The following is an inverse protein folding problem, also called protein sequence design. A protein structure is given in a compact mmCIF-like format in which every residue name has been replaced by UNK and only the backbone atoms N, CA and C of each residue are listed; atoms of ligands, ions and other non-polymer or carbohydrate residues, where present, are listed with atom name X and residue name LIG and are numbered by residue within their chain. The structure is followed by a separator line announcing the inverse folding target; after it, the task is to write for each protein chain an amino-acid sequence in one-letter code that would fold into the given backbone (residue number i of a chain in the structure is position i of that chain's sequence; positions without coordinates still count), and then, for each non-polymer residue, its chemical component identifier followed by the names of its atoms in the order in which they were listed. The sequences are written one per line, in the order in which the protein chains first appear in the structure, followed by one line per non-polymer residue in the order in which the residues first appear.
data_IF_766954744416
#
_entry.id   IF_766954744416
#
_cell.length_a   1.000
_cell.length_b   1.000
_cell.length_c   1.000
_cell.angle_alpha   90.00
_cell.angle_beta   90.00
_cell.angle_gamma   90.00
#
_symmetry.space_group_name_H-M   'P 1'
#
loop_
_entity.id
_entity.type
_entity.pdbx_description
1 polymer ?
#
# COMPACT_ATOMS: atom_id res chain seq x y z
N UNK A 1 46.77 -23.25 -18.78
CA UNK A 1 45.79 -25.00 -18.25
C UNK A 1 44.37 -24.66 -17.55
N UNK A 2 43.43 -25.03 -18.68
CA UNK A 2 41.91 -25.13 -18.31
C UNK A 2 41.51 -26.73 -17.60
N UNK A 3 41.62 -26.35 -16.52
CA UNK A 3 40.75 -27.22 -15.93
C UNK A 3 39.19 -27.50 -15.46
N UNK A 4 38.78 -28.48 -15.81
CA UNK A 4 37.05 -28.23 -15.76
C UNK A 4 37.21 -28.65 -14.24
N UNK A 5 35.81 -28.08 -13.81
CA UNK A 5 35.15 -28.13 -12.33
C UNK A 5 34.66 -29.21 -12.28
N UNK A 6 35.01 -30.22 -11.51
CA UNK A 6 34.48 -31.74 -11.07
C UNK A 6 32.84 -31.07 -10.22
N UNK A 7 32.00 -31.92 -10.81
CA UNK A 7 30.41 -31.71 -10.60
C UNK A 7 30.11 -33.05 -10.31
N UNK A 8 29.36 -33.30 -8.96
CA UNK A 8 29.09 -34.28 -7.90
C UNK A 8 27.73 -35.04 -9.19
N UNK A 9 28.06 -36.21 -9.07
CA UNK A 9 27.07 -37.06 -9.91
C UNK A 9 25.88 -37.09 -9.63
N UNK A 10 24.57 -36.86 -10.04
CA UNK A 10 22.90 -37.83 -9.89
C UNK A 10 22.97 -38.45 -9.11
N UNK A 11 24.10 -40.05 -9.29
CA UNK A 11 23.41 -41.02 -8.54
C UNK A 11 24.23 -40.91 -7.06
N UNK A 12 24.86 -39.72 -6.51
CA UNK A 12 25.04 -39.67 -5.16
C UNK A 12 23.90 -39.33 -4.30
N UNK A 13 22.95 -39.01 -4.69
CA UNK A 13 21.60 -39.09 -4.19
C UNK A 13 21.17 -40.17 -3.62
N UNK A 14 21.35 -41.21 -4.78
CA UNK A 14 20.70 -42.36 -4.33
C UNK A 14 21.06 -43.25 -3.00
N UNK A 15 21.70 -43.28 -2.96
CA UNK A 15 22.77 -43.96 -1.85
C UNK A 15 23.08 -43.31 -0.07
N UNK A 16 21.85 -42.76 0.59
CA UNK A 16 21.99 -42.15 1.79
C UNK A 16 20.99 -43.11 2.47
N UNK A 17 21.66 -43.97 3.14
CA UNK A 17 21.32 -45.01 3.99
C UNK A 17 20.91 -43.73 5.37
N UNK A 18 19.50 -43.71 5.48
CA UNK A 18 18.68 -43.21 6.80
C UNK A 18 19.63 -43.82 7.98
N UNK A 19 20.33 -43.38 8.82
CA UNK A 19 20.69 -44.20 10.14
C UNK A 19 19.21 -44.54 10.80
N UNK A 20 19.16 -45.89 11.55
CA UNK A 20 18.12 -46.19 11.85
C UNK A 20 17.60 -45.44 13.24
N UNK A 21 16.12 -45.38 13.57
CA UNK A 21 15.35 -44.80 14.62
C UNK A 21 16.23 -45.83 15.38
N UNK A 22 16.85 -45.46 17.03
CA UNK A 22 17.20 -45.91 17.69
C UNK A 22 15.72 -46.10 18.31
N UNK A 23 14.96 -46.65 18.84
CA UNK A 23 13.67 -47.16 19.46
C UNK A 23 14.27 -47.36 21.07
N UNK A 24 13.26 -47.46 21.73
CA UNK A 24 13.74 -47.79 23.20
C UNK A 24 14.15 -46.18 24.41
N UNK A 25 13.85 -45.71 25.22
CA UNK A 25 13.30 -45.68 25.79
C UNK A 25 12.39 -44.60 26.49
N UNK A 26 11.65 -44.66 27.62
CA UNK A 26 10.62 -44.37 28.31
C UNK A 26 9.62 -43.89 27.81
N UNK A 27 8.32 -44.60 27.47
CA UNK A 27 6.46 -44.48 27.30
C UNK A 27 6.32 -44.72 29.00
N UNK A 28 5.47 -43.53 29.15
CA UNK A 28 5.03 -43.69 30.97
C UNK A 28 4.06 -44.63 30.50
N UNK A 29 3.68 -45.13 31.62
CA UNK A 29 2.62 -46.20 31.57
C UNK A 29 0.63 -45.83 31.07
N UNK A 30 0.06 -46.83 30.08
CA UNK A 30 -0.96 -46.22 29.94
C UNK A 30 -1.84 -46.88 31.11
N UNK A 31 -2.54 -46.03 31.74
CA UNK A 31 -3.08 -46.10 32.57
C UNK A 31 -4.39 -46.31 32.06
N UNK A 32 -5.61 -47.31 32.23
CA UNK A 32 -6.98 -47.35 31.93
C UNK A 32 -7.80 -46.16 31.66
N UNK A 33 -8.46 -46.22 31.01
CA UNK A 33 -9.56 -45.01 30.85
C UNK A 33 -10.70 -45.93 31.23
N UNK A 34 -10.81 -44.47 32.51
CA UNK A 34 -12.28 -43.96 33.39
C UNK A 34 -12.93 -43.20 32.89
N UNK A 35 -14.35 -42.61 32.31
CA UNK A 35 -14.50 -41.61 31.64
C UNK A 35 -14.76 -40.60 33.12
N UNK A 36 -14.55 -39.45 32.32
CA UNK A 36 -14.74 -37.67 33.03
C UNK A 36 -14.46 -36.71 31.89
N UNK A 37 -15.41 -36.42 31.48
CA UNK A 37 -15.63 -34.69 31.08
C UNK A 37 -14.63 -33.91 31.84
N UNK A 38 -13.46 -33.27 31.68
CA UNK A 38 -12.92 -32.51 31.52
C UNK A 38 -11.50 -32.09 30.18
N UNK A 39 -11.89 -30.63 29.59
CA UNK A 39 -11.36 -30.11 28.92
C UNK A 39 -9.65 -30.26 29.36
N UNK A 40 -9.12 -30.71 28.02
CA UNK A 40 -7.36 -31.01 28.09
C UNK A 40 -6.70 -29.24 27.89
N UNK A 41 -6.45 -28.56 28.78
CA UNK A 41 -6.12 -27.27 29.01
C UNK A 41 -4.40 -27.70 28.72
N UNK A 42 -4.57 -27.39 27.39
CA UNK A 42 -3.39 -27.02 26.36
C UNK A 42 -2.53 -26.16 26.60
N UNK A 43 -2.52 -25.18 27.59
CA UNK A 43 -2.37 -23.71 27.50
C UNK A 43 -0.89 -23.83 27.96
N UNK A 44 0.26 -24.87 27.50
CA UNK A 44 1.83 -24.32 27.88
C UNK A 44 2.56 -25.39 27.24
N UNK A 45 2.34 -24.40 25.58
CA UNK A 45 4.05 -24.75 24.82
C UNK A 45 4.67 -23.65 24.56
N UNK A 46 5.67 -23.52 25.02
CA UNK A 46 6.35 -22.28 24.70
C UNK A 46 6.80 -22.08 23.35
N UNK A 47 6.60 -22.88 22.29
CA UNK A 47 6.98 -22.71 20.93
C UNK A 47 5.84 -21.96 19.95
N UNK A 48 4.46 -22.66 20.45
CA UNK A 48 3.58 -21.80 19.86
C UNK A 48 2.77 -20.36 21.14
N UNK A 49 3.43 -20.32 21.72
CA UNK A 49 2.52 -19.18 22.25
C UNK A 49 3.15 -17.81 22.63
N UNK A 50 3.96 -17.99 21.11
CA UNK A 50 4.74 -16.68 21.13
C UNK A 50 4.07 -16.13 19.49
N UNK A 51 2.65 -16.40 19.61
CA UNK A 51 1.82 -15.13 18.99
C UNK A 51 1.75 -13.81 19.95
N UNK A 52 2.39 -12.64 18.98
CA UNK A 52 2.31 -11.43 19.61
C UNK A 52 1.41 -10.89 20.46
N UNK A 53 0.19 -11.27 20.15
CA UNK A 53 -1.21 -11.11 20.08
C UNK A 53 -2.00 -11.93 21.11
N UNK A 54 -1.57 -12.49 22.00
CA UNK A 54 -2.25 -12.97 22.61
C UNK A 54 -2.62 -12.22 24.05
N UNK A 55 -1.69 -11.06 24.17
CA UNK A 55 -1.76 -10.58 25.26
C UNK A 55 -2.73 -9.00 25.45
N UNK A 56 -2.70 -8.66 24.65
CA UNK A 56 -3.85 -7.26 23.73
C UNK A 56 -5.37 -7.20 23.99
N UNK A 57 -5.93 -8.79 23.55
CA UNK A 57 -6.85 -8.81 23.19
C UNK A 57 -8.04 -9.23 24.57
N UNK A 58 -7.43 -9.67 25.90
CA UNK A 58 -7.69 -10.28 26.98
C UNK A 58 -9.12 -9.71 27.78
N UNK A 59 -9.76 -8.88 26.62
CA UNK A 59 -10.81 -7.73 27.18
C UNK A 59 -12.40 -8.03 26.92
N UNK A 60 -12.38 -8.93 25.68
CA UNK A 60 -13.88 -9.17 25.12
C UNK A 60 -13.68 -10.59 24.43
N UNK A 61 -14.65 -11.50 25.08
CA UNK A 61 -15.28 -12.62 24.72
C UNK A 61 -15.76 -12.88 23.50
N UNK A 62 -15.28 -12.54 22.62
CA UNK A 62 -15.46 -12.46 20.96
C UNK A 62 -14.33 -13.23 20.24
N UNK A 63 -14.61 -14.45 19.28
CA UNK A 63 -14.12 -15.17 18.56
C UNK A 63 -12.99 -14.09 18.26
N UNK A 64 -12.17 -15.13 18.30
CA UNK A 64 -10.40 -14.75 17.34
C UNK A 64 -10.52 -16.22 17.01
N UNK A 65 -9.69 -16.31 15.84
CA UNK A 65 -8.85 -17.55 15.09
C UNK A 65 -7.96 -17.65 15.15
N UNK A 66 -6.84 -18.38 15.48
CA UNK A 66 -5.26 -18.52 15.38
C UNK A 66 -4.62 -17.38 15.86
N UNK A 67 -5.34 -16.45 17.14
CA UNK A 67 -5.01 -15.50 17.85
C UNK A 67 -4.83 -14.08 17.18
N UNK A 68 -5.91 -13.95 16.24
CA UNK A 68 -6.16 -12.75 14.75
C UNK A 68 -8.02 -12.73 15.53
N UNK A 69 -8.73 -11.34 15.35
CA UNK A 69 -10.38 -11.18 15.34
C UNK A 69 -10.52 -12.03 14.29
N UNK A 70 -11.89 -12.48 14.48
CA UNK A 70 -12.30 -13.39 13.07
C UNK A 70 -13.08 -12.28 12.29
N UNK A 71 -13.87 -11.31 12.30
CA UNK A 71 -14.03 -10.22 11.92
C UNK A 71 -12.80 -9.63 10.65
N UNK A 72 -11.60 -9.56 11.13
CA UNK A 72 -10.81 -9.34 10.42
C UNK A 72 -9.98 -10.45 9.50
N UNK A 73 -9.86 -11.44 9.86
CA UNK A 73 -9.39 -12.94 9.08
C UNK A 73 -11.09 -12.91 7.89
N UNK A 74 -12.45 -12.26 8.03
CA UNK A 74 -13.32 -12.52 7.01
C UNK A 74 -13.11 -11.05 5.85
N UNK A 75 -12.29 -9.74 6.79
CA UNK A 75 -12.17 -8.51 5.61
C UNK A 75 -11.07 -9.51 4.98
N UNK A 76 -9.93 -9.98 5.45
CA UNK A 76 -9.10 -10.68 4.64
C UNK A 76 -9.02 -11.37 3.30
N UNK A 77 -9.85 -12.46 3.90
CA UNK A 77 -10.49 -13.65 2.87
C UNK A 77 -11.38 -12.68 1.82
N UNK A 78 -12.27 -12.14 2.09
CA UNK A 78 -13.04 -10.97 1.50
C UNK A 78 -12.44 -10.48 0.22
N UNK A 79 -11.19 -9.50 0.63
CA UNK A 79 -10.20 -8.85 -0.30
C UNK A 79 -9.25 -9.96 -0.99
N UNK A 80 -8.69 -11.14 -0.63
CA UNK A 80 -8.38 -11.92 -1.76
C UNK A 80 -9.82 -12.71 -2.74
N UNK A 81 -10.66 -13.13 -1.89
CA UNK A 81 -11.64 -13.23 -2.95
C UNK A 81 -11.87 -12.18 -4.03
N UNK A 82 -11.91 -11.11 -3.95
CA UNK A 82 -12.16 -9.72 -4.98
C UNK A 82 -11.47 -9.50 -5.68
N UNK A 83 -9.79 -9.81 -5.61
CA UNK A 83 -8.61 -9.71 -6.17
C UNK A 83 -8.32 -11.17 -7.05
N UNK A 84 -9.14 -12.07 -6.38
CA UNK A 84 -9.16 -13.30 -7.62
C UNK A 84 -10.14 -13.01 -9.01
N UNK A 85 -11.36 -12.36 -8.43
CA UNK A 85 -12.16 -12.66 -9.17
C UNK A 85 -12.41 -11.13 -10.26
N UNK A 86 -11.14 -9.87 -10.01
CA UNK A 86 -10.70 -8.57 -10.75
C UNK A 86 -9.80 -9.21 -11.52
N UNK A 87 -9.15 -9.98 -10.88
CA UNK A 87 -7.88 -10.82 -11.78
C UNK A 87 -8.19 -11.36 -13.07
N UNK A 88 -9.56 -12.58 -12.86
CA UNK A 88 -10.60 -13.00 -13.52
C UNK A 88 -10.81 -12.12 -14.86
N UNK A 89 -11.60 -10.88 -14.48
CA UNK A 89 -12.15 -10.43 -15.43
C UNK A 89 -11.12 -9.71 -15.87
N UNK A 90 -10.00 -8.85 -15.69
CA UNK A 90 -8.85 -8.66 -16.14
C UNK A 90 -8.32 -9.69 -17.48
N UNK A 91 -8.41 -10.62 -16.87
CA UNK A 91 -7.43 -11.54 -18.04
C UNK A 91 -8.70 -11.43 -19.34
N UNK A 92 -10.06 -11.83 -18.88
CA UNK A 92 -11.07 -11.57 -19.82
C UNK A 92 -10.88 -10.61 -20.90
N UNK A 93 -11.20 -9.71 -20.42
CA UNK A 93 -11.47 -8.31 -21.17
C UNK A 93 -10.19 -8.00 -21.86
N UNK A 94 -8.42 -8.20 -21.43
CA UNK A 94 -7.65 -8.28 -22.20
C UNK A 94 -7.40 -9.36 -23.45
N UNK A 95 -8.04 -10.93 -23.34
CA UNK A 95 -8.68 -11.59 -24.02
C UNK A 95 -9.58 -11.21 -25.62
N UNK A 96 -10.77 -10.55 -24.82
CA UNK A 96 -11.68 -9.47 -25.86
C UNK A 96 -10.95 -8.47 -26.37
N UNK A 97 -10.09 -7.64 -26.20
CA UNK A 97 -9.60 -6.95 -26.89
C UNK A 97 -8.49 -7.09 -28.00
N UNK A 98 -8.15 -8.28 -27.10
CA UNK A 98 -7.27 -9.19 -28.60
C UNK A 98 -7.97 -9.84 -29.73
N UNK A 99 -9.34 -10.31 -29.63
CA UNK A 99 -9.94 -10.56 -30.31
C UNK A 99 -10.95 -9.53 -31.28
N UNK A 100 -10.94 -8.14 -30.88
CA UNK A 100 -11.74 -6.81 -31.46
C UNK A 100 -9.74 -6.65 -32.48
N UNK A 101 -9.12 -6.46 -31.56
CA UNK A 101 -7.97 -6.28 -32.25
C UNK A 101 -7.71 -7.30 -33.74
N UNK A 102 -8.00 -8.16 -33.63
CA UNK A 102 -7.95 -9.22 -34.64
C UNK A 102 -8.88 -8.76 -35.64
N UNK A 103 -10.33 -8.78 -35.17
CA UNK A 103 -11.03 -8.07 -36.01
C UNK A 103 -10.91 -6.96 -36.87
N UNK A 104 -10.48 -5.68 -36.38
CA UNK A 104 -9.92 -4.68 -37.02
C UNK A 104 -9.15 -4.87 -37.80
N UNK A 105 -7.82 -5.78 -38.08
CA UNK A 105 -7.05 -6.00 -38.90
C UNK A 105 -7.13 -6.66 -40.24
N UNK A 106 -8.83 -7.38 -39.84
CA UNK A 106 -9.18 -7.61 -40.98
C UNK A 106 -9.75 -6.83 -41.70
N UNK A 107 -10.73 -5.99 -41.20
CA UNK A 107 -11.53 -4.51 -41.15
C UNK A 107 -12.56 -5.38 -41.03
N UNK A 108 -12.81 -6.11 -40.22
CA UNK A 108 -14.05 -6.80 -39.52
C UNK A 108 -14.95 -5.82 -38.76
N UNK A 109 -16.66 -5.23 -39.01
CA UNK A 109 -17.33 -4.99 -37.77
C UNK A 109 -16.97 -5.66 -36.54
N UNK A 110 -17.14 -5.33 -35.54
CA UNK A 110 -17.14 -5.75 -34.16
C UNK A 110 -18.57 -5.90 -33.76
N UNK A 111 -18.61 -7.09 -33.57
CA UNK A 111 -20.35 -7.85 -33.33
C UNK A 111 -21.10 -7.04 -31.94
N UNK A 112 -22.48 -6.69 -31.93
CA UNK A 112 -23.11 -6.45 -30.85
C UNK A 112 -22.66 -7.67 -29.34
N UNK A 113 -23.14 -8.84 -29.81
CA UNK A 113 -22.43 -9.71 -28.82
C UNK A 113 -21.00 -9.11 -27.55
N UNK A 114 -19.81 -9.13 -28.44
CA UNK A 114 -18.65 -8.82 -28.39
C UNK A 114 -18.88 -7.30 -27.59
N UNK A 115 -19.52 -6.52 -27.95
CA UNK A 115 -19.47 -5.21 -27.60
C UNK A 115 -20.45 -5.26 -25.93
N UNK A 116 -21.57 -6.10 -26.06
CA UNK A 116 -22.21 -6.37 -24.94
C UNK A 116 -21.51 -6.97 -23.63
N UNK A 117 -21.06 -8.25 -23.92
CA UNK A 117 -19.93 -8.63 -22.78
C UNK A 117 -18.49 -7.98 -22.43
N UNK A 118 -18.05 -7.03 -23.36
CA UNK A 118 -17.19 -6.35 -23.10
C UNK A 118 -17.72 -5.00 -21.78
N UNK A 119 -18.53 -4.26 -22.68
CA UNK A 119 -19.93 -3.68 -21.74
C UNK A 119 -19.87 -4.23 -20.29
N UNK A 120 -20.22 -5.42 -20.09
CA UNK A 120 -20.69 -6.30 -18.68
C UNK A 120 -19.42 -6.05 -17.88
N UNK A 121 -18.49 -6.90 -18.49
CA UNK A 121 -17.26 -6.94 -18.16
C UNK A 121 -16.56 -5.62 -17.26
N UNK A 122 -16.80 -4.20 -17.87
CA UNK A 122 -16.01 -3.11 -17.31
C UNK A 122 -16.90 -2.99 -16.71
N UNK A 123 -18.29 -2.98 -16.47
CA UNK A 123 -19.28 -2.35 -15.21
C UNK A 123 -19.21 -3.69 -13.73
N UNK A 124 -19.02 -4.65 -14.40
CA UNK A 124 -18.19 -5.52 -13.36
C UNK A 124 -17.05 -5.50 -12.23
N UNK A 125 -15.82 -4.95 -13.18
CA UNK A 125 -15.05 -3.88 -12.93
C UNK A 125 -14.75 -3.21 -11.94
N UNK A 126 -15.84 -2.25 -12.32
CA UNK A 126 -16.10 -0.73 -11.53
C UNK A 126 -16.83 -1.43 -10.24
N UNK A 127 -17.82 -1.95 -10.08
CA UNK A 127 -18.23 -2.73 -9.21
C UNK A 127 -17.52 -3.40 -8.30
N UNK A 128 -16.32 -4.35 -8.20
CA UNK A 128 -15.01 -4.95 -7.99
C UNK A 128 -13.99 -3.71 -7.47
N UNK A 129 -14.53 -2.61 -8.09
CA UNK A 129 -13.17 -1.67 -7.28
C UNK A 129 -13.71 -0.88 -5.95
N UNK A 130 -15.14 -0.60 -6.06
CA UNK A 130 -16.02 -0.17 -5.46
C UNK A 130 -16.17 -0.85 -4.16
N UNK A 131 -16.41 -2.21 -4.41
CA UNK A 131 -16.42 -3.48 -3.20
C UNK A 131 -15.08 -3.77 -2.57
N UNK A 132 -13.66 -2.98 -3.53
CA UNK A 132 -12.35 -3.66 -3.04
C UNK A 132 -11.80 -2.60 -2.64
N UNK A 133 -12.22 -1.36 -2.34
CA UNK A 133 -11.83 -0.19 -2.24
C UNK A 133 -12.44 -0.18 -0.45
N UNK A 134 -13.68 -0.62 -0.16
CA UNK A 134 -14.38 -0.56 0.94
C UNK A 134 -13.84 -1.91 2.19
N UNK A 135 -13.19 -2.55 1.30
CA UNK A 135 -12.69 -4.01 1.94
C UNK A 135 -11.16 -3.59 2.60
N UNK A 136 -10.74 -2.79 1.42
CA UNK A 136 -9.13 -2.31 1.94
C UNK A 136 -9.28 -1.49 3.21
N UNK A 137 -10.38 -0.50 3.07
CA UNK A 137 -10.30 0.82 4.45
C UNK A 137 -10.86 -0.33 5.41
N UNK A 138 -11.26 -1.10 5.52
CA UNK A 138 -11.91 -1.90 6.68
C UNK A 138 -10.53 -2.49 7.25
N UNK A 139 -10.06 -3.57 6.20
CA UNK A 139 -7.85 -4.11 6.43
C UNK A 139 -7.46 -3.27 6.91
N UNK A 140 -7.11 -1.80 6.67
CA UNK A 140 -6.20 -0.80 6.79
C UNK A 140 -6.28 -0.37 8.42
N UNK A 141 -8.01 -0.13 9.14
CA UNK A 141 -8.02 0.05 10.03
C UNK A 141 -7.98 -0.93 11.22
N UNK A 142 -8.39 -2.43 10.80
CA UNK A 142 -7.83 -3.38 11.60
C UNK A 142 -6.24 -3.35 11.70
N UNK A 143 -5.40 -3.57 10.73
CA UNK A 143 -3.63 -3.45 10.59
C UNK A 143 -3.23 -2.25 11.38
N UNK A 144 -3.98 -0.83 11.66
CA UNK A 144 -3.59 -0.14 12.63
C UNK A 144 -3.86 -0.17 13.38
N UNK A 145 -5.30 -1.24 14.22
CA UNK A 145 -4.61 -1.24 15.86
C UNK A 145 -4.33 -2.70 16.26
N UNK A 146 -3.90 -3.69 14.98
CA UNK A 146 -3.61 -4.44 15.34
C UNK A 146 -1.73 -4.31 15.47
N UNK A 147 -1.28 -3.43 14.26
CA UNK A 147 0.19 -2.83 13.92
C UNK A 147 0.66 -1.73 14.21
N UNK A 148 0.77 -0.64 15.21
CA UNK A 148 0.80 0.20 14.67
C UNK A 148 2.43 0.66 13.72
N UNK A 149 3.06 -0.11 14.86
CA UNK A 149 4.37 0.08 13.87
C UNK A 149 4.78 -0.64 12.95
N UNK A 150 3.55 -1.33 11.92
CA UNK A 150 3.78 -2.20 10.63
C UNK A 150 2.58 -1.62 9.91
N UNK A 151 1.71 -0.85 10.48
CA UNK A 151 0.50 -0.64 9.88
C UNK A 151 0.35 0.82 8.59
N UNK A 152 -0.25 0.64 7.46
CA UNK A 152 0.12 1.93 6.64
C UNK A 152 -1.30 2.34 7.43
N UNK A 153 -0.51 3.89 7.34
CA UNK A 153 -1.10 5.08 7.91
C UNK A 153 -2.41 4.93 7.23
N UNK A 154 -3.69 5.65 8.12
CA UNK A 154 -4.93 5.68 7.53
C UNK A 154 -4.90 6.46 5.97
N UNK A 155 -5.69 6.11 5.03
CA UNK A 155 -5.97 6.76 3.61
C UNK A 155 -6.29 8.08 4.19
N UNK A 156 -7.12 8.51 4.88
CA UNK A 156 -7.90 9.40 5.24
C UNK A 156 -6.80 10.53 6.39
N UNK A 157 -5.64 9.93 6.65
CA UNK A 157 -4.60 11.36 7.46
C UNK A 157 -3.71 11.82 6.22
N UNK A 158 -3.38 13.03 6.75
CA UNK A 158 -1.92 13.44 6.07
C UNK A 158 -1.11 12.88 6.29
N UNK A 159 -0.27 12.59 4.81
CA UNK A 159 0.91 11.26 4.73
C UNK A 159 1.83 12.53 5.77
N UNK A 160 2.82 11.40 6.56
CA UNK A 160 4.00 11.94 7.63
C UNK A 160 5.01 12.79 6.45
N UNK A 161 4.74 12.70 5.36
CA UNK A 161 5.52 13.78 4.49
C UNK A 161 4.54 15.50 4.59
N UNK A 162 3.16 14.89 4.11
CA UNK A 162 2.63 16.13 4.33
C UNK A 162 2.79 17.08 5.53
N UNK A 163 2.76 16.40 6.57
CA UNK A 163 2.48 16.92 8.32
C UNK A 163 4.08 17.92 8.89
N UNK A 164 5.09 17.05 8.20
CA UNK A 164 6.61 17.58 8.12
C UNK A 164 6.76 18.57 7.29
N UNK A 165 6.08 18.75 6.14
CA UNK A 165 6.19 19.92 5.39
C UNK A 165 5.20 20.67 5.45
N UNK A 166 4.26 20.48 6.06
CA UNK A 166 3.45 21.59 7.16
C UNK A 166 4.02 22.52 8.07
N UNK A 167 4.65 21.54 9.00
CA UNK A 167 5.37 21.99 10.04
C UNK A 167 6.51 23.03 10.12
N UNK A 168 7.31 22.29 9.10
CA UNK A 168 8.69 23.39 8.38
C UNK A 168 7.72 24.45 7.88
N UNK A 169 6.85 24.62 6.76
CA UNK A 169 6.65 25.77 6.17
C UNK A 169 6.01 27.03 7.18
N UNK A 170 5.48 26.23 8.41
CA UNK A 170 5.16 27.07 9.37
C UNK A 170 6.37 28.10 10.12
N UNK A 171 7.36 27.31 10.30
CA UNK A 171 8.90 27.51 10.90
C UNK A 171 9.55 28.46 10.30
N UNK A 172 9.88 27.67 8.99
CA UNK A 172 10.29 28.72 7.84
C UNK A 172 9.43 30.47 7.89
N UNK A 173 8.47 30.26 7.36
CA UNK A 173 7.00 31.55 7.45
C UNK A 173 7.79 32.10 8.93
N UNK A 174 7.45 31.73 10.04
CA UNK A 174 7.45 32.30 11.24
C UNK A 174 8.62 33.52 11.40
N UNK A 175 9.96 32.10 10.66
CA UNK A 175 11.03 33.03 11.07
C UNK A 175 11.73 33.85 9.98
N UNK A 176 11.08 33.77 8.53
CA UNK A 176 11.06 34.77 7.88
C UNK A 176 10.30 35.92 7.94
N UNK A 177 8.90 36.22 8.64
CA UNK A 177 8.28 36.73 8.76
C UNK A 177 8.69 37.68 10.38
N UNK A 178 9.59 37.55 10.75
CA UNK A 178 9.98 37.90 12.22
C UNK A 178 10.67 39.02 11.55
N UNK A 179 10.79 40.40 12.11
CA UNK A 179 12.00 41.51 12.28
C UNK A 179 12.79 41.43 13.37
N UNK A 180 14.11 41.99 13.26
CA UNK A 180 15.25 42.04 14.25
C UNK A 180 14.70 42.64 15.78
N UNK A 181 13.99 43.51 15.87
CA UNK A 181 12.68 44.02 16.83
C UNK A 181 12.10 43.19 17.11
N UNK A 182 11.36 42.11 16.76
CA UNK A 182 10.14 41.14 17.13
C UNK A 182 8.98 41.32 16.70
N UNK A 183 9.38 42.26 15.75
CA UNK A 183 7.79 42.90 15.05
C UNK A 183 7.55 41.51 13.74
N UNK A 184 6.57 41.33 13.37
CA UNK A 184 5.98 40.57 11.94
C UNK A 184 5.90 41.74 10.79
N UNK A 185 6.75 41.77 10.04
CA UNK A 185 6.34 42.01 8.89
C UNK A 185 5.18 41.88 7.98
N UNK A 186 4.03 40.73 8.46
CA UNK A 186 2.90 40.73 7.83
C UNK A 186 2.14 40.12 8.91
N UNK A 187 1.13 41.23 9.30
CA UNK A 187 0.32 41.05 10.17
C UNK A 187 -0.90 40.46 10.13
N UNK A 188 -1.67 40.00 8.48
CA UNK A 188 -2.38 39.69 8.33
C UNK A 188 -2.06 38.15 8.53
N UNK A 189 -3.18 37.41 9.30
CA UNK A 189 -3.21 35.86 9.61
C UNK A 189 -3.50 35.09 8.28
N UNK A 190 -4.38 35.26 7.59
CA UNK A 190 -5.12 34.91 6.43
C UNK A 190 -3.95 34.94 5.19
N UNK A 191 -3.37 35.81 5.00
CA UNK A 191 -1.85 35.83 4.12
C UNK A 191 -0.97 35.43 4.52
N UNK A 192 -0.45 35.41 6.30
CA UNK A 192 0.58 34.31 6.71
C UNK A 192 0.12 33.00 6.49
N UNK A 193 -0.95 32.50 6.57
CA UNK A 193 -0.91 30.76 6.53
C UNK A 193 -1.39 30.90 5.17
N UNK A 194 -2.08 31.70 4.46
CA UNK A 194 -1.43 31.19 2.69
C UNK A 194 -0.10 30.97 2.19
N UNK A 195 0.51 31.86 2.32
CA UNK A 195 2.16 31.76 2.64
C UNK A 195 2.98 30.80 2.45
N UNK A 196 2.47 30.27 4.25
CA UNK A 196 2.69 28.92 4.81
C UNK A 196 2.30 27.73 3.96
N UNK A 197 0.86 27.82 3.56
CA UNK A 197 0.73 26.32 2.67
C UNK A 197 0.92 26.53 1.36
N UNK A 198 1.14 27.53 0.69
CA UNK A 198 1.93 27.40 -0.58
C UNK A 198 3.29 27.18 -0.69
N UNK A 199 4.10 27.54 1.04
CA UNK A 199 5.60 27.23 0.98
C UNK A 199 5.36 25.46 1.44
N UNK A 200 4.42 24.85 1.83
CA UNK A 200 4.81 23.75 2.61
C UNK A 200 4.00 22.97 1.03
N UNK A 201 3.36 23.23 0.21
CA UNK A 201 3.35 22.88 -1.51
C UNK A 201 4.85 22.60 -2.36
N UNK A 202 5.40 23.69 -1.73
CA UNK A 202 6.59 23.99 -2.82
C UNK A 202 7.79 23.11 -1.63
N UNK A 203 7.51 22.86 -0.47
CA UNK A 203 8.36 21.62 0.24
C UNK A 203 8.49 20.06 -0.15
N UNK A 204 6.68 19.86 -0.30
CA UNK A 204 6.19 18.55 -0.61
C UNK A 204 6.69 18.45 -2.27
N UNK A 205 6.46 19.22 -3.07
CA UNK A 205 7.29 18.75 -4.29
C UNK A 205 8.38 18.51 -4.26
N UNK A 206 9.66 19.62 -3.25
CA UNK A 206 11.11 19.47 -3.41
C UNK A 206 11.22 17.88 -2.82
N UNK A 207 10.97 17.23 -1.64
CA UNK A 207 10.78 15.96 -0.94
C UNK A 207 10.20 14.81 -2.04
N UNK A 208 9.22 15.40 -3.36
CA UNK A 208 8.95 14.41 -4.06
C UNK A 208 10.09 14.07 -5.20
N UNK A 209 10.57 15.18 -5.38
CA UNK A 209 11.65 15.21 -6.45
C UNK A 209 13.04 14.82 -5.98
N UNK A 210 13.23 14.82 -4.57
CA UNK A 210 14.83 14.04 -3.83
C UNK A 210 14.37 13.02 -3.53
N UNK A 211 12.75 12.63 -3.28
CA UNK A 211 12.30 11.13 -2.94
C UNK A 211 12.55 9.95 -3.89
N UNK A 212 13.36 8.99 -4.35
CA UNK A 212 12.94 8.26 -5.61
C UNK A 212 12.14 7.32 -5.17
N UNK A 213 11.45 7.17 -3.95
CA UNK A 213 10.35 6.28 -4.26
C UNK A 213 9.02 7.08 -4.16
N UNK A 214 8.54 7.69 -5.61
CA UNK A 214 7.62 7.79 -5.65
C UNK A 214 6.13 7.09 -5.37
N UNK A 215 4.95 7.14 -4.21
CA UNK A 215 4.00 6.56 -3.96
C UNK A 215 2.86 7.41 -4.14
N UNK A 216 1.88 6.26 -5.17
CA UNK A 216 0.78 6.70 -5.10
C UNK A 216 0.06 7.88 -4.02
N UNK A 217 0.28 7.29 -2.60
CA UNK A 217 -0.27 8.48 -1.43
C UNK A 217 -0.16 9.38 -1.40
N UNK A 218 1.56 9.71 -2.14
CA UNK A 218 2.05 10.94 -1.79
C UNK A 218 1.54 12.46 -3.12
N UNK A 219 1.06 11.58 -4.59
CA UNK A 219 0.65 12.11 -5.30
C UNK A 219 -0.72 12.34 -4.64
N UNK A 220 -1.42 11.83 -4.05
CA UNK A 220 -3.24 12.20 -3.72
C UNK A 220 -2.68 13.28 -2.56
N UNK A 221 -1.91 12.82 -1.64
CA UNK A 221 -1.67 13.77 -0.37
C UNK A 221 -1.13 15.56 -1.20
N UNK A 222 -0.01 14.97 -2.11
CA UNK A 222 -0.45 16.80 -3.15
C UNK A 222 -1.19 17.19 -3.50
N UNK A 223 -2.11 16.33 -4.47
CA UNK A 223 -3.42 17.05 -4.81
C UNK A 223 -4.39 17.54 -3.65
N UNK A 224 -4.16 16.69 -2.76
CA UNK A 224 -5.15 17.34 -1.36
C UNK A 224 -4.74 18.79 -0.85
N UNK A 225 -3.31 18.79 -0.79
CA UNK A 225 -2.72 19.92 -0.33
C UNK A 225 -3.17 21.19 -1.34
N UNK A 226 -3.42 21.12 -2.67
CA UNK A 226 -3.76 21.92 -3.75
C UNK A 226 -5.45 22.23 -3.28
N UNK A 227 -6.33 21.30 -3.32
CA UNK A 227 -7.99 21.69 -3.13
C UNK A 227 -7.84 21.94 -2.13
N UNK A 228 -7.21 21.78 -0.89
CA UNK A 228 -7.44 22.73 0.80
C UNK A 228 -6.80 24.35 0.38
N UNK A 229 -5.66 24.48 -0.22
CA UNK A 229 -5.31 26.13 -1.20
C UNK A 229 -6.47 26.25 -1.62
N UNK A 230 -6.67 25.78 -2.84
CA UNK A 230 -8.10 25.73 -3.69
C UNK A 230 -9.13 26.83 -3.10
N UNK A 231 -9.76 25.74 -1.78
CA UNK A 231 -10.83 25.95 -0.99
C UNK A 231 -10.87 27.18 0.07
N UNK A 232 -9.57 27.61 0.07
CA UNK A 232 -8.93 28.62 1.37
C UNK A 232 -8.94 30.43 0.88
N UNK A 233 -9.05 30.14 -0.31
CA UNK A 233 -9.13 31.40 -1.50
C UNK A 233 -10.45 32.04 -1.98
N UNK A 234 -10.55 32.96 -1.82
CA UNK A 234 -11.61 33.56 -2.41
C UNK A 234 -12.37 33.51 -3.81
N UNK A 235 -13.67 33.13 -4.11
CA UNK A 235 -13.64 33.19 -5.27
C UNK A 235 -13.09 34.11 -6.67
N UNK A 236 -12.68 35.35 -6.05
CA UNK A 236 -12.43 36.29 -7.04
C UNK A 236 -10.84 36.06 -7.74
N UNK A 237 -9.95 35.07 -6.88
CA UNK A 237 -9.03 34.78 -7.04
C UNK A 237 -8.35 33.24 -7.38
N UNK A 238 -9.59 32.29 -7.74
CA UNK A 238 -9.50 31.40 -8.21
C UNK A 238 -9.16 30.88 -9.47
N UNK A 239 -9.38 31.97 -10.72
CA UNK A 239 -8.64 32.00 -11.41
C UNK A 239 -7.32 32.03 -11.28
N UNK A 240 -6.72 32.97 -10.71
CA UNK A 240 -5.01 33.40 -10.94
C UNK A 240 -4.53 32.01 -10.07
N UNK A 241 -5.20 31.84 -9.19
CA UNK A 241 -4.83 30.50 -8.37
C UNK A 241 -4.31 29.30 -9.48
N UNK A 242 -5.65 29.07 -10.08
CA UNK A 242 -5.47 28.04 -11.50
C UNK A 242 -4.50 28.25 -12.43
N UNK A 243 -4.06 29.46 -12.51
CA UNK A 243 -2.84 29.75 -14.22
C UNK A 243 -1.83 29.57 -13.30
N UNK A 244 -1.59 30.31 -12.07
CA UNK A 244 -0.34 30.48 -11.46
C UNK A 244 0.08 29.26 -10.63
N UNK A 245 -0.70 28.43 -10.04
CA UNK A 245 0.01 27.40 -9.21
C UNK A 245 -0.86 25.91 -9.66
N UNK A 246 -2.19 25.93 -10.33
CA UNK A 246 -2.54 24.39 -10.13
C UNK A 246 -1.77 23.84 -11.38
N UNK A 247 -2.04 24.41 -12.72
CA UNK A 247 -1.08 24.03 -13.92
C UNK A 247 0.21 23.77 -13.96
N UNK A 248 1.04 24.20 -13.80
CA UNK A 248 2.43 24.46 -13.18
C UNK A 248 2.14 22.99 -11.91
N UNK A 249 1.84 22.87 -11.00
CA UNK A 249 1.78 21.83 -10.23
C UNK A 249 1.38 20.97 -10.86
N UNK A 250 0.54 20.75 -12.05
CA UNK A 250 0.12 19.46 -12.37
C UNK A 250 1.12 19.09 -13.60
N UNK A 251 1.88 20.16 -14.20
CA UNK A 251 3.18 19.99 -15.06
C UNK A 251 4.09 19.42 -14.44
N UNK A 252 4.61 19.76 -12.88
CA UNK A 252 5.40 18.82 -12.31
C UNK A 252 5.48 17.74 -11.99
N UNK A 253 3.93 17.14 -11.46
CA UNK A 253 3.72 15.76 -11.29
C UNK A 253 3.44 14.97 -12.33
N UNK A 254 3.38 15.76 -13.50
CA UNK A 254 3.69 14.55 -14.78
C UNK A 254 4.77 14.32 -14.92
N UNK A 255 5.72 15.25 -14.80
CA UNK A 255 7.59 15.24 -14.77
C UNK A 255 7.87 14.16 -13.68
N UNK A 256 7.36 14.20 -12.67
CA UNK A 256 7.73 12.94 -11.67
C UNK A 256 7.46 11.83 -11.58
N UNK A 257 6.47 11.75 -12.29
CA UNK A 257 5.30 10.40 -12.37
C UNK A 257 6.31 9.63 -13.71
N UNK A 258 6.75 10.49 -14.48
CA UNK A 258 6.97 10.30 -16.21
C UNK A 258 8.94 9.39 -15.48
N UNK A 259 9.11 10.51 -14.75
CA UNK A 259 10.81 9.79 -14.28
C UNK A 259 11.13 8.73 -13.06
N UNK A 260 9.49 8.25 -12.62
CA UNK A 260 9.70 7.03 -11.78
C UNK A 260 9.50 5.54 -12.83
N UNK A 261 9.43 6.11 -14.05
CA UNK A 261 9.79 4.82 -15.03
C UNK A 261 11.13 4.70 -15.32
N UNK A 262 11.88 6.06 -15.63
CA UNK A 262 13.13 6.44 -15.80
C UNK A 262 14.83 6.16 -14.84
N UNK A 263 14.17 6.18 -13.68
CA UNK A 263 15.08 5.36 -12.69
C UNK A 263 15.96 4.21 -13.05
N UNK A 264 15.05 2.96 -13.44
CA UNK A 264 15.64 2.03 -13.96
C UNK A 264 16.86 1.81 -14.96
N UNK A 265 16.88 3.01 -16.00
CA UNK A 265 17.86 3.67 -16.90
C UNK A 265 18.76 4.29 -16.01
N UNK A 266 18.68 5.43 -15.45
CA UNK A 266 19.76 5.56 -14.87
C UNK A 266 20.46 5.13 -13.65
N UNK A 267 20.37 4.24 -13.51
CA UNK A 267 21.45 3.28 -12.89
C UNK A 267 22.85 2.57 -13.55
N UNK A 268 22.52 2.69 -14.65
CA UNK A 268 23.62 1.73 -16.09
C UNK A 268 24.43 3.06 -16.08
N UNK A 269 24.78 4.05 -15.68
CA UNK A 269 25.85 4.75 -16.19
C UNK A 269 26.92 5.03 -15.31
N UNK A 270 27.09 4.54 -14.41
CA UNK A 270 28.19 4.68 -13.38
C UNK A 270 29.69 3.86 -13.98
N UNK A 271 29.73 3.24 -15.40
CA UNK A 271 30.57 2.24 -15.53
C UNK A 271 31.31 2.51 -16.87
N UNK A 272 32.42 3.24 -16.79
CA UNK A 272 33.59 3.85 -18.11
C UNK A 272 33.01 5.29 -18.33
N UNK A 273 34.17 6.61 -17.85
CA UNK A 273 35.30 5.73 -18.18
C UNK A 273 36.53 6.31 -17.38
#
# INVERSE_FOLDING_TARGET
SNEAHETMPISAFAQKPRPPRFQNFLTPPRGSYQGSTQSILMDNDPLFSQSPWKSKLTGTDGETLGGFPVKFLVQVTRLSKILMIKKEHIKHLKEMNTEAEKLKSYSMSIGLDLQKRYATTVLDLDQLNKDLNKVLHEVQQFCFELAPDQGMQPADQPSELRRRCEEESQDVVRQTNTQPNGDQRVQNPELTQLVSRLTALLLQIRCLAEGGDLNSFEFKSLTDSLDDIKNSIDDSNLSCFQDNVEIHVAHIQSGLSQLGNLHAFSANNTNRT
#
